data_IF_227742202488
#
_entry.id   IF_227742202488
#
_cell.length_a   1.000
_cell.length_b   1.000
_cell.length_c   1.000
_cell.angle_alpha   90.00
_cell.angle_beta   90.00
_cell.angle_gamma   90.00
#
_symmetry.space_group_name_H-M   'P 1'
#
loop_
_entity.id
_entity.type
_entity.pdbx_description
1 polymer ?
#
# COMPACT_ATOMS: atom_id res chain seq x y z
N UNK A 1 -0.82 -15.80 12.47
CA UNK A 1 -1.39 -14.34 12.53
C UNK A 1 -1.93 -14.53 10.89
N UNK A 2 -1.23 -14.24 9.94
CA UNK A 2 -1.15 -14.00 8.64
C UNK A 2 -3.15 -15.32 8.08
N UNK A 3 -2.95 -16.22 8.17
CA UNK A 3 -4.19 -17.12 8.60
C UNK A 3 -5.21 -16.77 9.29
N UNK A 4 -5.43 -15.87 10.23
CA UNK A 4 -5.76 -15.27 11.00
C UNK A 4 -6.50 -13.89 10.39
N UNK A 5 -6.00 -13.38 10.09
CA UNK A 5 -5.95 -11.94 8.76
C UNK A 5 -6.44 -12.38 7.45
N UNK A 6 -6.32 -13.65 7.27
CA UNK A 6 -6.87 -13.65 5.93
C UNK A 6 -8.62 -14.51 5.51
N UNK A 7 -8.85 -14.97 7.05
CA UNK A 7 -9.97 -15.18 7.83
C UNK A 7 -10.83 -14.32 8.17
N UNK A 8 -10.71 -13.24 8.42
CA UNK A 8 -11.39 -12.27 9.18
C UNK A 8 -12.51 -11.32 8.08
N UNK A 9 -13.77 -11.72 8.80
CA UNK A 9 -14.58 -11.12 7.62
C UNK A 9 -14.87 -9.54 7.22
N UNK A 10 -13.90 -8.71 7.58
CA UNK A 10 -13.29 -7.62 7.41
C UNK A 10 -12.25 -7.46 6.49
N UNK A 11 -11.70 -8.66 6.12
CA UNK A 11 -10.83 -8.91 4.86
C UNK A 11 -11.41 -9.26 3.95
N UNK A 12 -11.35 -8.00 2.82
CA UNK A 12 -12.32 -7.87 1.67
C UNK A 12 -11.18 -8.52 0.16
N UNK A 13 -11.61 -9.43 -0.48
CA UNK A 13 -10.34 -9.34 -2.01
C UNK A 13 -10.36 -7.86 -2.93
N UNK A 14 -9.66 -7.48 -2.91
CA UNK A 14 -9.79 -6.26 -4.63
C UNK A 14 -9.79 -7.15 -5.84
N UNK A 15 -10.99 -7.45 -6.13
CA UNK A 15 -10.85 -7.69 -7.45
C UNK A 15 -10.81 -7.35 -8.69
N UNK A 16 -10.80 -6.96 -10.31
CA UNK A 16 -10.45 -6.81 -10.93
C UNK A 16 -8.83 -5.73 -11.63
N UNK A 17 -8.35 -6.25 -10.74
CA UNK A 17 -6.91 -5.10 -10.43
C UNK A 17 -6.46 -5.57 -11.84
N UNK A 18 -6.01 -4.41 -13.14
CA UNK A 18 -5.79 -3.84 -14.34
C UNK A 18 -4.79 -4.54 -14.10
N UNK A 19 -4.08 -5.52 -15.33
CA UNK A 19 -2.85 -6.32 -16.04
C UNK A 19 -1.72 -5.18 -15.71
N UNK A 20 -1.09 -5.61 -15.34
CA UNK A 20 0.51 -5.02 -15.11
C UNK A 20 0.45 -3.50 -13.79
N UNK A 21 -0.60 -3.39 -13.21
CA UNK A 21 -0.36 -2.07 -12.43
C UNK A 21 -0.22 -2.07 -11.71
N UNK A 22 -0.22 -3.28 -10.66
CA UNK A 22 0.41 -3.41 -9.07
C UNK A 22 2.00 -3.21 -9.50
N UNK A 23 2.57 -2.69 -8.30
CA UNK A 23 3.67 -2.50 -7.90
C UNK A 23 3.96 -2.36 -6.53
N UNK A 24 5.28 -2.39 -6.15
CA UNK A 24 5.68 -2.39 -4.54
C UNK A 24 7.06 -1.39 -4.95
N UNK A 25 7.13 -0.07 -4.48
CA UNK A 25 8.13 0.47 -4.46
C UNK A 25 8.88 0.78 -3.19
N UNK A 26 9.80 0.75 -3.30
CA UNK A 26 10.58 1.32 -1.77
C UNK A 26 11.62 2.63 -2.35
N UNK A 27 11.51 3.57 -1.76
CA UNK A 27 12.52 4.88 -2.11
C UNK A 27 13.76 4.98 -1.90
N UNK A 28 15.02 5.39 -1.58
CA UNK A 28 16.09 4.77 -1.76
C UNK A 28 16.12 5.88 -0.52
N UNK A 29 16.74 5.43 0.64
CA UNK A 29 17.16 6.26 2.13
C UNK A 29 18.39 6.73 1.44
N UNK A 30 18.31 8.27 2.35
CA UNK A 30 19.24 9.78 2.11
C UNK A 30 19.67 9.65 3.16
N UNK A 31 21.08 10.10 2.78
CA UNK A 31 22.36 10.35 3.96
C UNK A 31 23.53 11.50 3.21
N UNK A 32 23.34 12.19 4.20
CA UNK A 32 24.22 13.26 3.75
C UNK A 32 26.12 12.52 3.99
N UNK A 33 27.17 12.29 3.17
CA UNK A 33 28.32 12.29 3.42
C UNK A 33 29.10 13.83 3.95
N UNK A 34 29.88 13.48 5.03
CA UNK A 34 30.77 14.75 5.42
C UNK A 34 32.45 14.02 4.49
N UNK A 35 32.73 15.09 3.92
CA UNK A 35 34.37 15.18 2.94
C UNK A 35 35.10 15.73 3.55
N UNK A 36 36.42 14.91 3.60
CA UNK A 36 37.84 15.31 4.07
C UNK A 36 37.86 16.65 3.37
N UNK A 37 38.56 17.91 3.55
CA UNK A 37 38.86 18.75 2.88
C UNK A 37 40.34 18.63 2.12
N UNK A 38 41.39 17.71 2.43
CA UNK A 38 42.57 17.28 2.15
C UNK A 38 42.44 16.17 1.19
N UNK A 39 41.87 15.44 1.03
CA UNK A 39 41.65 14.15 0.28
C UNK A 39 40.50 14.07 -0.74
N UNK A 40 39.17 14.82 -0.10
CA UNK A 40 37.93 15.03 -1.17
C UNK A 40 36.98 13.27 -0.71
N UNK A 41 37.88 12.16 -0.04
CA UNK A 41 37.16 11.34 0.37
C UNK A 41 36.14 11.41 1.60
N UNK A 42 35.05 10.83 1.48
CA UNK A 42 33.84 10.61 2.71
C UNK A 42 34.20 9.98 4.28
N UNK A 43 34.73 11.06 5.45
CA UNK A 43 35.18 10.36 6.47
C UNK A 43 33.83 9.75 7.86
N UNK A 44 32.89 10.40 7.24
CA UNK A 44 31.75 10.03 8.35
C UNK A 44 30.56 10.45 7.23
N UNK A 45 29.51 9.58 7.61
CA UNK A 45 27.94 9.77 7.22
C UNK A 45 27.41 10.05 8.62
N UNK A 46 26.27 10.94 7.68
CA UNK A 46 25.39 11.90 8.70
C UNK A 46 24.24 10.97 9.42
N UNK A 47 23.04 12.08 9.54
CA UNK A 47 21.96 10.87 9.60
C UNK A 47 21.19 10.31 8.40
N UNK A 48 20.65 9.25 8.82
CA UNK A 48 20.59 8.04 7.47
C UNK A 48 18.59 8.30 7.60
N UNK A 49 18.14 8.83 6.52
CA UNK A 49 16.24 8.78 6.35
C UNK A 49 16.16 7.71 5.42
N UNK A 50 15.36 6.77 6.23
CA UNK A 50 14.96 6.10 5.49
C UNK A 50 13.83 6.01 4.10
N UNK A 51 13.81 5.67 2.99
CA UNK A 51 12.49 5.79 2.02
C UNK A 51 11.50 4.81 2.56
N UNK A 52 10.53 5.16 2.21
CA UNK A 52 8.90 4.79 2.13
C UNK A 52 8.52 3.54 1.02
N UNK A 53 8.20 2.86 1.78
CA UNK A 53 7.42 1.59 1.19
C UNK A 53 5.72 2.07 0.49
N UNK A 54 5.26 1.65 -0.47
CA UNK A 54 4.49 2.04 -0.89
C UNK A 54 3.86 0.77 -2.15
N UNK A 55 2.75 0.54 -2.06
CA UNK A 55 1.98 0.03 -2.98
C UNK A 55 1.19 0.81 -3.77
N UNK A 56 1.31 0.12 -5.12
CA UNK A 56 0.38 0.93 -6.51
C UNK A 56 -0.27 0.17 -7.15
N UNK A 57 -1.51 0.41 -7.15
CA UNK A 57 -2.82 -0.55 -8.16
C UNK A 57 -3.69 0.07 -9.03
N UNK A 58 -4.06 -0.42 -10.20
CA UNK A 58 -5.31 -0.05 -10.79
C UNK A 58 -6.10 -0.90 -10.55
N UNK A 59 -7.77 -0.55 -10.36
CA UNK A 59 -8.99 -1.30 -10.42
C UNK A 59 -9.47 -0.65 -11.50
N UNK A 60 -9.67 -1.70 -12.53
CA UNK A 60 -10.27 -1.28 -14.03
C UNK A 60 -12.13 -1.52 -13.82
N UNK A 61 -12.15 -2.39 -13.29
CA UNK A 61 -13.46 -2.46 -12.95
C UNK A 61 -14.30 -2.62 -11.65
N UNK A 62 -15.17 -1.71 -11.22
CA UNK A 62 -15.65 -1.43 -9.34
C UNK A 62 -16.70 -1.38 -9.72
N UNK A 63 -17.14 -1.55 -7.89
CA UNK A 63 -18.58 -1.25 -7.64
C UNK A 63 -18.81 0.09 -7.03
N UNK A 64 -19.69 1.08 -6.47
CA UNK A 64 -19.15 1.93 -5.84
C UNK A 64 -19.22 2.32 -4.96
N UNK A 65 -19.63 0.91 -3.47
CA UNK A 65 -19.41 0.69 -2.56
C UNK A 65 -17.37 0.49 -2.34
N UNK A 66 -17.15 -0.34 -3.27
CA UNK A 66 -15.43 -0.42 -3.25
C UNK A 66 -14.62 1.44 -3.65
N UNK A 67 -15.05 1.86 -4.46
CA UNK A 67 -14.57 3.02 -4.89
C UNK A 67 -15.39 3.82 -3.25
N UNK A 68 -16.45 3.78 -2.42
CA UNK A 68 -16.43 4.32 -0.98
C UNK A 68 -15.30 4.23 -0.17
N UNK A 69 -15.05 2.86 -0.35
CA UNK A 69 -13.46 2.23 0.90
C UNK A 69 -12.34 3.12 0.42
N UNK A 70 -12.50 3.40 -1.09
CA UNK A 70 -10.86 4.02 -1.75
C UNK A 70 -10.77 5.49 -1.52
N UNK A 71 -11.75 6.00 -1.98
CA UNK A 71 -12.00 7.50 -1.83
C UNK A 71 -13.08 7.86 -0.86
N UNK A 72 -13.47 7.75 -0.27
CA UNK A 72 -14.56 8.23 0.75
C UNK A 72 -15.70 8.40 0.21
N UNK A 73 -16.33 9.45 0.92
CA UNK A 73 -17.82 9.21 0.51
C UNK A 73 -19.06 8.63 0.42
N UNK A 74 -20.20 8.84 0.02
CA UNK A 74 -21.42 7.87 0.14
C UNK A 74 -21.02 7.22 -1.12
N UNK A 75 -21.93 6.21 -1.33
CA UNK A 75 -21.97 5.08 -1.81
C UNK A 75 -23.15 4.23 -1.65
N UNK A 76 -24.08 4.16 -3.06
CA UNK A 76 -25.15 3.05 -3.16
C UNK A 76 -24.82 2.12 -3.91
N UNK A 77 -26.35 1.29 -3.96
CA UNK A 77 -25.63 0.25 -5.37
C UNK A 77 -25.61 0.93 -6.96
N UNK A 78 -25.76 2.38 -6.82
CA UNK A 78 -25.99 2.95 -8.24
C UNK A 78 -25.99 4.11 -8.18
N UNK A 79 -24.90 4.85 -7.46
CA UNK A 79 -24.19 5.74 -7.14
C UNK A 79 -23.58 5.97 -6.01
N UNK A 80 -22.46 7.36 -6.39
CA UNK A 80 -21.57 7.73 -5.71
C UNK A 80 -21.68 9.20 -5.44
N UNK A 81 -21.02 9.19 -4.49
CA UNK A 81 -21.25 10.99 -3.91
C UNK A 81 -19.65 11.45 -3.93
N UNK A 82 -18.77 12.02 -3.90
CA UNK A 82 -17.76 12.45 -3.66
C UNK A 82 -17.53 13.39 -2.00
N UNK A 83 -17.11 13.17 -1.16
CA UNK A 83 -17.05 13.77 -0.45
C UNK A 83 -16.36 15.26 -0.38
N UNK A 84 -16.45 16.33 0.88
CA UNK A 84 -16.54 17.79 0.52
C UNK A 84 -15.08 17.66 1.59
N UNK A 85 -13.83 18.06 0.99
CA UNK A 85 -12.65 18.21 1.49
C UNK A 85 -11.64 16.77 1.64
N UNK A 86 -11.19 16.67 2.50
CA UNK A 86 -10.09 15.37 2.74
C UNK A 86 -10.42 14.57 3.70
N UNK A 87 -10.42 13.53 2.60
CA UNK A 87 -10.45 11.94 3.66
C UNK A 87 -8.86 11.34 3.84
N UNK A 88 -8.72 10.99 4.83
CA UNK A 88 -8.37 10.36 5.69
C UNK A 88 -8.32 8.87 5.68
N UNK A 89 -7.76 8.01 4.69
CA UNK A 89 -8.03 6.29 5.08
C UNK A 89 -6.70 5.65 5.30
N UNK A 90 -6.96 4.69 6.60
CA UNK A 90 -5.82 3.67 6.63
C UNK A 90 -6.81 2.71 6.99
N UNK A 91 -6.10 1.70 6.13
CA UNK A 91 -6.46 0.10 6.01
C UNK A 91 -4.67 -0.71 6.40
N UNK A 92 -5.32 -2.21 6.76
CA UNK A 92 -4.12 -3.35 6.66
C UNK A 92 -4.44 -3.57 4.79
N UNK A 93 -3.08 -3.74 4.46
CA UNK A 93 -2.96 -4.08 3.24
C UNK A 93 -2.17 -5.18 3.25
N UNK A 94 -2.48 -6.06 2.30
CA UNK A 94 -1.76 -8.00 2.04
C UNK A 94 -2.30 -7.78 0.31
N UNK A 95 -1.02 -8.22 0.05
CA UNK A 95 -0.47 -8.50 -1.08
C UNK A 95 -0.36 -10.29 -1.71
N UNK A 96 -0.05 -10.71 -2.48
CA UNK A 96 0.05 -12.28 -2.60
C UNK A 96 0.80 -11.74 -4.09
N UNK A 97 2.43 -12.31 -4.29
CA UNK A 97 2.60 -11.96 -5.42
C UNK A 97 2.87 -13.45 -6.41
N UNK A 98 3.06 -13.22 -7.92
CA UNK A 98 3.42 -14.26 -8.23
C UNK A 98 4.09 -15.46 -7.52
N UNK A 99 5.34 -15.21 -7.01
CA UNK A 99 6.54 -16.41 -6.42
C UNK A 99 5.47 -16.43 -5.11
N UNK A 100 4.18 -16.72 -4.67
CA UNK A 100 3.49 -16.91 -3.65
C UNK A 100 3.96 -16.50 -2.52
N UNK A 101 4.75 -15.35 -2.08
CA UNK A 101 4.82 -14.81 -0.94
C UNK A 101 3.24 -13.64 -0.83
N UNK A 102 3.72 -13.34 0.75
CA UNK A 102 2.15 -12.34 1.08
C UNK A 102 3.05 -11.39 1.50
N UNK A 103 2.73 -10.17 1.11
CA UNK A 103 3.22 -8.28 1.57
C UNK A 103 2.38 -8.17 2.71
N UNK A 104 2.53 -7.74 3.78
CA UNK A 104 1.59 -7.49 4.65
C UNK A 104 1.85 -6.15 5.06
N UNK A 105 1.03 -4.71 5.11
CA UNK A 105 1.35 -3.94 5.36
C UNK A 105 0.38 -3.54 6.50
N UNK A 106 0.28 -3.46 7.85
CA UNK A 106 -0.35 -3.38 8.68
C UNK A 106 -1.37 -1.84 9.43
N UNK A 107 -0.40 -1.40 9.08
CA UNK A 107 -0.66 0.39 8.93
C UNK A 107 -0.85 1.02 7.42
N UNK A 108 -1.49 1.45 6.62
CA UNK A 108 -1.28 1.88 5.52
C UNK A 108 -2.25 3.13 5.14
N UNK A 109 -1.06 4.20 4.60
CA UNK A 109 -2.59 5.33 4.14
C UNK A 109 -2.49 5.25 2.64
N UNK A 110 -3.73 5.14 2.79
CA UNK A 110 -4.31 4.63 1.12
C UNK A 110 -5.53 6.16 0.95
N UNK A 111 -4.78 6.38 -0.49
CA UNK A 111 -5.42 7.47 -1.26
C UNK A 111 -5.36 6.78 -2.99
N UNK A 112 -6.89 7.10 -2.87
CA UNK A 112 -7.48 6.65 -4.14
C UNK A 112 -7.74 7.86 -5.10
N UNK A 113 -7.75 7.30 -6.59
CA UNK A 113 -7.54 8.83 -7.45
C UNK A 113 -8.56 8.02 -9.06
N UNK A 114 -9.45 9.02 -9.57
CA UNK A 114 -9.57 8.11 -11.00
C UNK A 114 -8.98 8.18 -11.92
N UNK A 115 -8.44 7.14 -12.80
CA UNK A 115 -7.46 6.57 -13.39
C UNK A 115 -8.93 6.25 -14.95
N UNK A 116 -7.67 6.41 -15.96
CA UNK A 116 -8.07 5.84 -17.23
C UNK A 116 -7.44 4.63 -17.51
N UNK A 117 -8.32 3.46 -17.85
CA UNK A 117 -7.89 2.32 -18.06
C UNK A 117 -8.06 1.53 -19.61
N UNK A 118 -7.39 2.24 -20.57
CA UNK A 118 -8.08 1.57 -21.81
C UNK A 118 -9.32 1.98 -22.24
N UNK A 119 -9.86 2.88 -22.12
CA UNK A 119 -11.04 3.84 -22.50
C UNK A 119 -12.27 3.56 -21.86
N UNK A 120 -11.77 2.91 -20.30
CA UNK A 120 -12.75 2.77 -19.26
C UNK A 120 -12.06 4.00 -18.17
N UNK A 121 -13.03 4.29 -17.30
CA UNK A 121 -12.32 4.89 -15.94
C UNK A 121 -12.32 3.73 -15.13
N UNK A 122 -10.92 3.79 -14.21
CA UNK A 122 -10.69 2.65 -13.20
C UNK A 122 -10.32 3.63 -11.93
N UNK A 123 -10.00 2.76 -10.77
CA UNK A 123 -9.01 3.26 -9.40
C UNK A 123 -8.11 3.67 -9.49
N UNK A 124 -7.30 4.51 -9.65
CA UNK A 124 -5.99 4.40 -8.96
C UNK A 124 -5.57 4.72 -7.84
N UNK A 125 -5.06 3.52 -6.98
CA UNK A 125 -5.01 3.32 -5.61
C UNK A 125 -3.36 3.48 -4.98
N UNK A 126 -2.78 4.32 -4.29
CA UNK A 126 -1.57 3.87 -3.46
C UNK A 126 -1.49 4.16 -2.23
N UNK A 127 -0.95 2.84 -1.82
CA UNK A 127 -0.80 2.86 -0.11
C UNK A 127 0.62 2.79 0.65
N UNK A 128 0.62 3.96 1.30
CA UNK A 128 1.74 4.08 1.53
C UNK A 128 2.26 3.63 3.30
N UNK A 129 3.26 2.64 3.27
CA UNK A 129 3.04 2.29 4.71
C UNK A 129 3.68 3.09 5.78
N UNK A 130 2.78 2.99 7.03
CA UNK A 130 3.13 4.15 7.83
C UNK A 130 4.01 3.13 9.24
N UNK A 131 4.28 3.94 10.45
CA UNK A 131 4.79 2.68 11.09
C UNK A 131 3.46 2.86 12.53
N UNK A 132 3.12 1.65 12.78
CA UNK A 132 2.17 1.67 13.44
C UNK A 132 2.00 1.79 15.21
N UNK A 133 1.10 2.40 15.89
CA UNK A 133 1.11 2.46 16.85
C UNK A 133 1.44 2.22 17.99
N UNK A 134 1.65 0.70 17.82
CA UNK A 134 1.73 -0.57 18.95
C UNK A 134 3.43 -0.69 18.31
N UNK A 135 4.52 -0.28 19.14
CA UNK A 135 6.04 -0.65 19.11
C UNK A 135 6.40 -2.14 18.29
N UNK A 136 5.22 -3.02 19.10
CA UNK A 136 5.53 -4.09 18.37
C UNK A 136 5.62 -5.08 17.24
N UNK A 137 4.29 -3.93 16.53
CA UNK A 137 3.99 -4.60 14.86
C UNK A 137 5.14 -3.41 14.31
N UNK A 138 5.68 -4.39 13.15
CA UNK A 138 6.70 -3.57 12.03
C UNK A 138 5.90 -3.40 11.38
N UNK A 139 6.34 -1.82 10.27
CA UNK A 139 5.59 -1.43 8.84
C UNK A 139 5.41 -2.08 8.17
N UNK A 140 6.06 -3.48 8.36
CA UNK A 140 5.78 -4.21 6.69
C UNK A 140 6.08 -6.00 7.12
N UNK A 141 5.32 -6.59 6.42
CA UNK A 141 5.80 -8.08 6.71
C UNK A 141 5.80 -8.86 5.75
N UNK A 142 6.69 -10.16 5.66
CA UNK A 142 6.56 -10.78 4.21
C UNK A 142 6.79 -12.44 4.75
N UNK A 143 5.54 -13.14 4.47
CA UNK A 143 5.66 -14.44 4.56
C UNK A 143 5.15 -15.44 3.44
N UNK A 144 5.53 -16.55 3.58
CA UNK A 144 5.72 -17.30 2.49
C UNK A 144 4.34 -18.30 2.30
N UNK A 145 3.42 -18.23 1.28
CA UNK A 145 2.41 -19.13 1.19
C UNK A 145 2.13 -20.40 2.00
N UNK A 146 2.83 -20.84 2.69
CA UNK A 146 3.23 -22.42 3.35
C UNK A 146 2.40 -21.73 4.68
N UNK A 147 2.78 -20.76 5.47
CA UNK A 147 2.26 -19.75 6.68
C UNK A 147 0.69 -19.85 6.60
N UNK A 148 0.34 -20.06 5.37
CA UNK A 148 -1.47 -19.72 5.46
C UNK A 148 -1.99 -21.49 5.24
N UNK A 149 -1.38 -22.61 4.97
CA UNK A 149 -2.22 -23.82 4.69
C UNK A 149 -1.84 -24.49 5.96
N UNK A 150 -1.40 -24.26 6.92
CA UNK A 150 -1.42 -24.55 8.54
C UNK A 150 -3.07 -24.83 8.82
N UNK A 151 -3.58 -25.35 8.74
CA UNK A 151 -5.10 -25.56 9.55
C UNK A 151 -4.75 -26.65 10.67
#
# INVERSE_FOLDING_TARGET
>A
LLAALLADEATKEVKNIHQDTWTIEESEASQDGYRNQLTGSIYRMGTKTMGDVTFNWTIGQYDYPTKAEFLGGVATDKSWKRPRGVVEIHKVLIALTEDNQYCVLPYANVAGREANTDGAVGLGIVGTAMEPTDPNIASEYWFDSSEVVTA
#
